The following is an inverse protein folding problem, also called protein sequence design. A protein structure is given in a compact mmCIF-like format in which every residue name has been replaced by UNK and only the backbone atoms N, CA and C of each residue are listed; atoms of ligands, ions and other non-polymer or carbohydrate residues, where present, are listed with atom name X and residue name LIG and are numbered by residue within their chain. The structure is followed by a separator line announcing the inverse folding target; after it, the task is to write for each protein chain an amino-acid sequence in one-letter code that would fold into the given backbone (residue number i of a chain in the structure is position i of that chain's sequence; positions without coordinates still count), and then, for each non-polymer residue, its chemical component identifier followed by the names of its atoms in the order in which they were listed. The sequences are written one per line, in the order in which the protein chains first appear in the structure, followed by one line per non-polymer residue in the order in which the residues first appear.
data_IF_156238447098
#
_entry.id   IF_156238447098
#
_cell.length_a   1.000
_cell.length_b   1.000
_cell.length_c   1.000
_cell.angle_alpha   90.00
_cell.angle_beta   90.00
_cell.angle_gamma   90.00
#
_symmetry.space_group_name_H-M   'P 1'
#
loop_
_entity.id
_entity.type
_entity.pdbx_description
1 polymer ?
#
# COMPACT_ATOMS: atom_id res chain seq x y z
N UNK A 1 -42.27 -79.59 30.54
CA UNK A 1 -41.20 -77.98 30.36
C UNK A 1 -42.30 -77.06 29.40
N UNK A 2 -42.38 -76.30 29.73
CA UNK A 2 -43.24 -74.73 29.02
C UNK A 2 -42.09 -74.61 27.89
N UNK A 3 -41.96 -74.57 26.44
CA UNK A 3 -41.53 -74.28 25.70
C UNK A 3 -41.01 -72.39 25.79
N UNK A 4 -40.47 -71.84 26.37
CA UNK A 4 -40.60 -70.35 26.46
C UNK A 4 -40.59 -70.28 24.82
N UNK A 5 -41.56 -68.98 24.44
CA UNK A 5 -42.03 -68.49 22.72
C UNK A 5 -40.92 -67.54 22.66
N UNK A 6 -39.27 -68.23 22.14
CA UNK A 6 -38.40 -67.04 21.48
C UNK A 6 -39.57 -66.67 20.47
N UNK A 7 -39.37 -65.01 20.78
CA UNK A 7 -40.07 -64.38 20.45
C UNK A 7 -38.59 -63.69 18.99
N UNK A 8 -38.87 -64.31 18.05
CA UNK A 8 -37.77 -64.17 17.11
C UNK A 8 -38.40 -62.53 16.10
N UNK A 9 -36.98 -61.72 16.17
CA UNK A 9 -37.26 -60.37 15.48
C UNK A 9 -37.41 -61.04 13.65
N UNK A 10 -38.57 -60.93 13.47
CA UNK A 10 -38.29 -60.77 11.83
C UNK A 10 -39.18 -59.32 11.58
N UNK A 11 -38.41 -59.04 9.97
CA UNK A 11 -39.13 -58.30 9.45
C UNK A 11 -40.74 -58.44 9.60
N UNK A 12 -41.43 -57.12 9.11
CA UNK A 12 -42.44 -56.83 9.20
C UNK A 12 -43.13 -57.78 7.78
N UNK A 13 -44.17 -58.07 8.10
CA UNK A 13 -45.02 -59.08 6.96
C UNK A 13 -45.93 -57.95 5.85
N UNK A 14 -44.43 -57.89 4.30
CA UNK A 14 -44.66 -57.31 3.76
C UNK A 14 -43.50 -56.16 3.01
N UNK A 15 -42.12 -56.70 4.71
CA UNK A 15 -40.63 -56.20 3.78
C UNK A 15 -40.22 -55.13 4.62
N UNK A 16 -39.25 -54.48 4.27
CA UNK A 16 -38.61 -52.70 4.08
C UNK A 16 -39.01 -51.99 2.77
N UNK A 17 -39.48 -50.69 2.91
CA UNK A 17 -39.39 -50.29 1.99
C UNK A 17 -38.34 -50.03 1.19
N UNK A 18 -38.62 -49.54 -0.48
CA UNK A 18 -37.35 -49.83 -0.82
C UNK A 18 -36.18 -48.40 -0.92
N UNK A 19 -35.05 -49.21 -0.50
CA UNK A 19 -34.39 -48.23 -0.04
C UNK A 19 -33.06 -47.66 -1.59
N UNK A 20 -33.30 -46.84 -1.47
CA UNK A 20 -32.20 -45.93 -2.72
C UNK A 20 -30.81 -45.92 -2.15
N UNK A 21 -30.04 -47.41 -3.43
CA UNK A 21 -28.76 -47.63 -3.40
C UNK A 21 -28.05 -46.66 -4.12
N UNK A 22 -28.92 -46.19 -4.98
CA UNK A 22 -28.26 -45.62 -6.39
C UNK A 22 -27.85 -44.35 -5.99
N UNK A 23 -26.56 -43.92 -6.38
CA UNK A 23 -26.53 -42.35 -6.23
C UNK A 23 -27.09 -41.27 -7.32
N UNK A 24 -27.92 -40.40 -6.20
CA UNK A 24 -28.41 -39.54 -7.08
C UNK A 24 -27.61 -38.15 -6.89
N UNK A 25 -27.14 -37.60 -7.42
CA UNK A 25 -25.95 -36.49 -7.78
C UNK A 25 -26.72 -35.76 -8.81
N UNK A 26 -27.68 -34.56 -8.54
CA UNK A 26 -28.12 -33.20 -9.48
C UNK A 26 -27.28 -32.59 -9.94
N UNK A 27 -27.05 -32.47 -11.38
CA UNK A 27 -26.06 -31.21 -11.79
C UNK A 27 -26.45 -30.02 -11.72
N UNK A 28 -25.82 -29.24 -10.50
CA UNK A 28 -26.43 -28.19 -9.98
C UNK A 28 -25.01 -27.16 -10.49
N UNK A 29 -25.59 -26.47 -11.24
CA UNK A 29 -24.75 -25.09 -12.03
C UNK A 29 -24.77 -24.91 -13.26
N UNK A 30 -24.28 -23.58 -13.44
CA UNK A 30 -23.87 -23.11 -14.84
C UNK A 30 -23.19 -23.98 -15.58
N UNK A 31 -23.09 -23.73 -16.76
CA UNK A 31 -22.36 -24.84 -17.98
C UNK A 31 -21.35 -23.74 -17.80
N UNK A 32 -20.34 -24.81 -18.42
CA UNK A 32 -18.99 -24.12 -18.54
C UNK A 32 -18.43 -23.45 -19.57
N UNK A 33 -19.06 -23.14 -20.95
CA UNK A 33 -19.51 -22.29 -21.50
C UNK A 33 -19.72 -20.54 -21.02
N UNK A 34 -21.32 -20.88 -20.06
CA UNK A 34 -21.76 -19.98 -19.82
C UNK A 34 -20.80 -18.85 -18.46
N UNK A 35 -19.75 -19.77 -18.12
CA UNK A 35 -19.15 -19.13 -16.52
C UNK A 35 -17.78 -18.52 -17.67
N UNK A 36 -17.11 -19.05 -18.65
CA UNK A 36 -16.52 -18.10 -19.57
C UNK A 36 -16.94 -16.90 -20.22
N UNK A 37 -18.39 -16.86 -20.58
CA UNK A 37 -18.78 -15.66 -21.24
C UNK A 37 -19.20 -15.05 -20.44
N UNK A 38 -19.57 -14.98 -19.08
CA UNK A 38 -19.20 -13.66 -17.96
C UNK A 38 -17.97 -13.44 -17.60
N UNK A 39 -16.95 -14.29 -17.60
CA UNK A 39 -15.57 -14.10 -17.14
C UNK A 39 -15.21 -13.07 -18.28
N UNK A 40 -15.36 -13.62 -19.73
CA UNK A 40 -14.95 -12.68 -20.75
C UNK A 40 -15.37 -11.25 -20.31
N UNK A 41 -17.24 -11.38 -20.33
CA UNK A 41 -17.76 -10.26 -20.14
C UNK A 41 -17.24 -9.36 -19.30
N UNK A 42 -17.16 -9.45 -18.07
CA UNK A 42 -16.11 -8.71 -16.54
C UNK A 42 -15.01 -8.20 -16.97
N UNK A 43 -14.01 -8.71 -17.86
CA UNK A 43 -12.97 -8.48 -18.01
C UNK A 43 -12.69 -7.26 -19.13
N UNK A 44 -13.65 -7.61 -20.07
CA UNK A 44 -13.93 -6.34 -21.30
C UNK A 44 -14.18 -5.52 -20.54
N UNK A 45 -15.45 -5.50 -19.64
CA UNK A 45 -15.85 -4.32 -18.26
C UNK A 45 -15.13 -2.99 -17.81
N UNK A 46 -14.23 -4.50 -17.02
CA UNK A 46 -13.11 -3.75 -16.47
C UNK A 46 -11.87 -3.27 -17.02
N UNK A 47 -11.63 -4.14 -18.39
CA UNK A 47 -10.81 -3.22 -19.41
C UNK A 47 -11.03 -1.64 -19.83
N UNK A 48 -12.62 -1.67 -20.25
CA UNK A 48 -13.12 -0.38 -20.10
C UNK A 48 -13.37 0.29 -19.63
N UNK A 49 -13.49 0.16 -18.24
CA UNK A 49 -13.24 1.16 -17.14
C UNK A 49 -11.82 1.51 -16.71
N UNK A 50 -11.10 0.85 -16.65
CA UNK A 50 -9.79 1.63 -16.72
C UNK A 50 -9.01 2.31 -17.47
N UNK A 51 -9.53 1.98 -18.71
CA UNK A 51 -8.74 2.82 -20.11
C UNK A 51 -9.15 4.33 -19.82
N UNK A 52 -10.92 4.14 -19.53
CA UNK A 52 -11.54 5.14 -19.16
C UNK A 52 -10.87 6.26 -17.96
N UNK A 53 -10.20 5.29 -16.37
CA UNK A 53 -9.86 5.83 -15.65
C UNK A 53 -8.50 6.30 -16.01
N UNK A 54 -7.47 5.48 -16.52
CA UNK A 54 -6.09 5.68 -16.92
C UNK A 54 -6.53 7.04 -18.15
N UNK A 55 -7.15 7.21 -18.65
CA UNK A 55 -6.94 8.72 -19.32
C UNK A 55 -7.41 9.88 -18.79
N UNK A 56 -8.27 9.74 -17.92
CA UNK A 56 -8.86 10.27 -16.82
C UNK A 56 -7.50 10.92 -15.71
N UNK A 57 -6.82 10.04 -15.53
CA UNK A 57 -5.35 10.31 -14.44
C UNK A 57 -4.48 10.84 -15.77
N UNK A 58 -4.03 10.54 -16.75
CA UNK A 58 -3.06 11.19 -17.81
C UNK A 58 -3.47 13.02 -17.95
N UNK A 59 -4.70 13.15 -17.61
CA UNK A 59 -5.06 14.26 -18.10
C UNK A 59 -4.92 15.01 -16.50
N UNK A 60 -5.06 15.02 -15.31
CA UNK A 60 -5.05 15.38 -14.27
C UNK A 60 -3.29 15.83 -14.44
N UNK A 61 -2.59 14.42 -14.92
CA UNK A 61 -1.54 14.75 -14.62
C UNK A 61 -0.90 15.54 -15.80
N UNK A 62 -1.15 15.84 -16.78
CA UNK A 62 -0.83 17.19 -17.43
C UNK A 62 -1.21 18.45 -17.10
N UNK A 63 -2.60 18.60 -16.30
CA UNK A 63 -3.03 19.75 -15.92
C UNK A 63 -1.70 20.15 -14.51
N UNK A 64 -1.20 19.09 -13.61
CA UNK A 64 -0.31 19.18 -12.49
C UNK A 64 1.07 19.34 -12.89
N UNK A 65 1.28 19.22 -14.19
CA UNK A 65 2.64 19.40 -14.85
C UNK A 65 2.81 20.57 -15.83
N UNK A 66 1.58 21.15 -16.04
CA UNK A 66 0.98 22.84 -16.80
C UNK A 66 1.20 23.63 -15.65
N UNK A 67 0.97 23.16 -14.13
CA UNK A 67 0.67 24.03 -13.27
C UNK A 67 2.20 24.27 -12.72
N UNK A 68 3.33 23.18 -12.55
CA UNK A 68 4.41 23.09 -12.27
C UNK A 68 5.66 23.60 -13.65
N UNK A 69 5.14 23.94 -14.80
CA UNK A 69 6.10 24.27 -15.52
C UNK A 69 5.51 26.08 -15.70
N UNK A 70 4.25 26.35 -15.40
CA UNK A 70 4.35 27.74 -15.14
C UNK A 70 4.59 28.24 -13.90
N UNK A 71 5.22 27.72 -12.96
CA UNK A 71 5.82 28.36 -11.64
C UNK A 71 7.34 28.50 -11.72
N UNK A 72 7.71 26.90 -12.17
CA UNK A 72 9.09 27.00 -12.71
C UNK A 72 10.06 28.09 -12.62
N UNK A 73 10.01 29.09 -13.53
CA UNK A 73 10.81 29.82 -13.68
C UNK A 73 10.68 31.35 -12.61
N UNK A 74 9.72 30.81 -12.01
CA UNK A 74 9.99 31.35 -10.38
C UNK A 74 10.72 30.91 -9.58
N UNK A 75 10.93 29.39 -9.44
CA UNK A 75 11.51 28.64 -8.47
C UNK A 75 12.96 28.67 -8.98
N UNK A 76 13.57 28.79 -10.56
CA UNK A 76 14.72 28.91 -11.01
C UNK A 76 15.28 29.98 -10.59
N UNK A 77 14.57 31.48 -10.19
CA UNK A 77 15.25 32.87 -10.27
C UNK A 77 15.12 32.59 -8.20
N UNK A 78 14.41 32.11 -7.94
CA UNK A 78 14.57 31.69 -6.89
C UNK A 78 15.82 30.92 -5.90
N UNK A 79 15.88 29.91 -6.57
CA UNK A 79 16.99 29.24 -6.29
C UNK A 79 18.53 29.59 -6.75
N UNK A 80 18.40 30.27 -7.93
CA UNK A 80 19.12 31.10 -8.71
C UNK A 80 20.28 32.10 -7.35
N UNK A 81 19.21 33.01 -7.11
CA UNK A 81 19.39 34.17 -6.03
C UNK A 81 20.04 33.13 -4.67
N UNK A 82 19.28 32.53 -4.25
CA UNK A 82 19.94 31.53 -2.82
C UNK A 82 21.42 31.00 -3.50
N UNK A 83 21.67 30.24 -4.56
CA UNK A 83 22.92 29.96 -4.70
C UNK A 83 24.32 30.53 -4.59
N UNK A 84 23.47 31.92 -5.66
CA UNK A 84 25.11 32.96 -5.82
C UNK A 84 25.19 33.88 -4.14
N UNK A 85 24.17 34.34 -3.03
CA UNK A 85 23.83 34.83 -1.76
C UNK A 85 24.91 33.67 -0.97
N UNK A 86 24.61 32.43 -1.35
CA UNK A 86 25.75 31.70 -0.11
C UNK A 86 27.28 31.27 -0.97
N UNK A 87 27.03 31.62 -2.09
CA UNK A 87 28.63 31.79 -2.87
C UNK A 87 29.20 32.53 -2.55
N UNK A 88 28.74 33.71 -2.49
CA UNK A 88 29.36 35.12 -1.75
C UNK A 88 29.80 35.65 -0.48
N UNK A 89 28.92 34.78 0.02
CA UNK A 89 28.99 34.80 1.74
C UNK A 89 30.39 34.07 1.55
N UNK A 90 30.52 32.43 1.39
CA UNK A 90 31.61 31.80 1.18
C UNK A 90 33.01 32.33 0.84
N UNK A 91 32.64 33.59 -0.34
CA UNK A 91 34.02 33.72 -0.37
C UNK A 91 34.73 34.83 0.27
N UNK A 92 33.41 35.85 1.10
CA UNK A 92 33.80 36.76 2.06
C UNK A 92 34.40 35.95 2.61
N UNK A 93 33.91 34.86 3.64
CA UNK A 93 34.61 34.43 4.70
C UNK A 93 36.12 33.78 4.34
N UNK A 94 35.86 33.26 3.14
CA UNK A 94 37.29 32.88 2.54
C UNK A 94 38.17 33.86 2.50
N UNK A 95 38.17 35.13 1.95
CA UNK A 95 38.94 35.93 1.76
C UNK A 95 39.47 36.38 3.67
N UNK A 96 38.60 36.51 4.34
CA UNK A 96 39.27 36.80 6.05
C UNK A 96 39.86 35.69 6.61
N UNK A 97 39.61 34.41 6.19
CA UNK A 97 40.28 33.27 6.79
C UNK A 97 41.67 32.66 6.45
N UNK A 98 41.55 33.20 4.77
CA UNK A 98 43.02 32.11 3.74
C UNK A 98 44.13 33.54 4.10
N UNK A 99 44.08 34.87 4.59
CA UNK A 99 44.46 36.04 4.61
C UNK A 99 45.85 36.12 4.71
N UNK A 100 46.72 34.91 5.32
CA UNK A 100 47.63 34.94 6.06
C UNK A 100 48.22 33.82 5.35
N UNK A 101 47.57 32.60 4.61
CA UNK A 101 48.18 31.92 3.90
C UNK A 101 49.04 32.09 2.46
N UNK A 102 50.31 32.10 2.18
CA UNK A 102 50.79 32.14 0.72
C UNK A 102 50.48 31.67 0.13
N UNK A 103 50.92 32.10 -1.46
CA UNK A 103 49.94 31.12 -2.56
C UNK A 103 48.61 31.09 -2.64
N UNK A 104 47.62 31.31 -2.15
CA UNK A 104 46.31 31.29 -2.06
C UNK A 104 45.47 32.26 -2.90
N UNK A 105 44.77 31.97 -3.53
CA UNK A 105 44.45 32.86 -4.73
C UNK A 105 42.78 32.43 -4.04
N UNK A 106 41.90 33.58 -3.20
CA UNK A 106 40.67 33.75 -3.07
C UNK A 106 39.91 33.59 -4.34
N UNK A 107 38.47 32.25 -4.36
CA UNK A 107 37.73 32.13 -5.24
C UNK A 107 38.13 31.74 -6.49
N UNK A 108 39.69 31.28 -6.58
CA UNK A 108 40.25 30.09 -8.33
C UNK A 108 39.19 29.33 -8.52
N UNK A 109 38.94 28.98 -9.80
CA UNK A 109 38.43 28.24 -10.07
C UNK A 109 39.02 26.84 -10.21
N UNK A 110 39.00 25.60 -9.70
CA UNK A 110 39.38 24.30 -10.01
C UNK A 110 39.39 23.82 -11.15
N UNK A 111 38.63 24.10 -11.89
CA UNK A 111 38.54 23.69 -13.64
C UNK A 111 39.32 25.26 -14.42
N UNK A 112 40.13 24.32 -15.14
CA UNK A 112 40.31 25.07 -16.62
C UNK A 112 39.63 26.05 -17.09
N UNK A 113 38.55 25.75 -17.39
CA UNK A 113 37.04 26.20 -17.94
C UNK A 113 36.74 27.82 -17.40
N UNK A 114 36.50 28.54 -18.12
CA UNK A 114 35.82 29.79 -17.71
C UNK A 114 33.95 29.69 -17.66
N UNK A 115 33.86 28.51 -17.92
CA UNK A 115 32.30 27.92 -18.26
C UNK A 115 31.68 27.78 -16.52
N UNK A 116 30.64 28.44 -16.51
CA UNK A 116 29.53 28.06 -14.82
C UNK A 116 29.70 26.56 -14.43
N UNK A 117 30.12 26.18 -13.48
CA UNK A 117 30.22 24.98 -12.51
C UNK A 117 28.91 25.31 -11.77
N UNK A 118 28.37 24.05 -11.89
CA UNK A 118 26.94 24.43 -10.60
C UNK A 118 27.90 23.63 -9.30
N UNK A 119 27.49 24.56 -8.37
CA UNK A 119 28.56 24.04 -7.06
C UNK A 119 27.88 22.71 -6.41
N UNK A 120 28.89 22.13 -5.66
CA UNK A 120 28.45 20.81 -4.96
C UNK A 120 27.61 21.43 -3.79
N UNK A 121 27.21 20.80 -3.26
CA UNK A 121 26.45 20.55 -1.94
C UNK A 121 27.76 20.90 -0.81
N UNK A 122 28.45 20.30 -0.96
CA UNK A 122 29.88 20.53 0.44
C UNK A 122 30.45 21.89 -0.12
N UNK A 123 30.66 22.89 -1.07
CA UNK A 123 31.25 23.89 -1.51
C UNK A 123 29.80 25.08 -0.92
N UNK A 124 28.57 24.75 -0.98
CA UNK A 124 27.60 25.41 -0.21
C UNK A 124 27.26 25.78 0.98
N UNK A 125 27.60 24.42 1.36
CA UNK A 125 27.22 24.01 2.99
C UNK A 125 28.57 23.84 4.14
N UNK A 126 29.77 23.58 3.23
CA UNK A 126 30.53 23.39 4.36
C UNK A 126 31.07 24.47 5.17
N UNK A 127 31.16 25.67 5.04
CA UNK A 127 30.97 26.34 6.44
C UNK A 127 29.55 26.85 7.40
N UNK A 128 28.88 26.11 6.98
CA UNK A 128 27.64 25.77 7.87
C UNK A 128 27.10 24.91 8.87
N UNK A 129 26.40 25.18 9.24
CA UNK A 129 26.12 24.18 10.64
C UNK A 129 26.06 22.59 10.26
N UNK A 130 26.60 21.94 10.62
CA UNK A 130 26.34 20.49 10.49
C UNK A 130 25.11 19.87 10.21
N UNK A 131 24.04 20.57 11.57
CA UNK A 131 22.70 20.07 10.98
C UNK A 131 21.96 20.66 9.67
N UNK A 132 22.29 22.12 9.10
CA UNK A 132 21.87 22.60 7.60
C UNK A 132 22.62 21.36 6.66
N UNK A 133 23.69 21.64 6.96
CA UNK A 133 24.93 20.53 6.10
C UNK A 133 24.33 19.03 6.28
N UNK A 134 23.46 18.16 6.61
CA UNK A 134 23.03 16.69 6.77
C UNK A 134 21.35 16.82 6.31
N UNK A 135 20.73 18.11 6.28
CA UNK A 135 19.13 17.91 5.78
C UNK A 135 19.41 18.53 4.46
N UNK A 136 20.12 19.24 4.01
CA UNK A 136 20.72 19.30 3.13
C UNK A 136 20.81 18.42 1.76
N UNK A 137 21.92 17.40 2.15
CA UNK A 137 22.22 16.55 1.86
C UNK A 137 21.03 15.31 1.82
N UNK A 138 20.61 15.02 2.80
CA UNK A 138 19.67 13.61 3.30
C UNK A 138 18.01 13.88 3.32
N UNK A 139 17.72 15.58 3.82
CA UNK A 139 16.20 15.43 3.93
C UNK A 139 15.55 14.87 3.47
N UNK A 140 15.48 14.75 2.34
CA UNK A 140 14.56 14.55 0.97
C UNK A 140 14.41 12.77 1.31
N UNK A 141 15.76 12.05 1.32
CA UNK A 141 15.79 10.42 1.64
C UNK A 141 15.02 10.28 3.37
N UNK A 142 14.76 10.79 4.29
CA UNK A 142 14.55 10.73 5.59
C UNK A 142 13.16 11.05 6.04
N UNK A 143 13.03 12.09 4.97
CA UNK A 143 11.87 13.08 5.39
C UNK A 143 10.56 11.96 5.67
N UNK A 144 10.33 11.07 4.95
CA UNK A 144 9.19 9.58 5.54
C UNK A 144 9.63 9.06 7.18
N UNK A 145 10.97 8.96 7.84
CA UNK A 145 11.03 8.13 8.82
C UNK A 145 10.44 9.85 10.00
N UNK A 146 11.58 10.50 9.46
CA UNK A 146 11.12 11.76 10.63
C UNK A 146 10.08 12.20 10.92
N UNK A 147 8.92 12.28 9.80
CA UNK A 147 7.42 12.60 10.02
C UNK A 147 6.67 11.44 10.59
N UNK A 148 7.52 10.24 11.39
CA UNK A 148 6.99 9.28 12.05
C UNK A 148 7.76 9.76 13.84
N UNK A 149 8.51 10.73 13.71
CA UNK A 149 9.24 10.69 14.99
C UNK A 149 9.01 12.07 15.06
N UNK A 150 7.77 12.68 15.52
CA UNK A 150 7.71 13.61 16.13
C UNK A 150 6.30 13.20 16.95
N UNK A 151 7.03 13.28 18.43
CA UNK A 151 7.06 14.93 19.18
C UNK A 151 7.96 15.40 20.21
N UNK A 152 8.41 16.36 20.03
CA UNK A 152 8.65 16.92 21.41
C UNK A 152 10.35 16.79 21.84
N UNK A 153 11.29 17.91 20.87
CA UNK A 153 12.27 17.91 21.45
C UNK A 153 13.00 17.26 23.05
N UNK A 154 13.71 16.91 22.42
CA UNK A 154 14.74 15.82 23.48
C UNK A 154 16.08 15.34 22.75
N UNK A 155 16.93 16.43 22.81
CA UNK A 155 18.87 16.11 22.99
C UNK A 155 19.21 15.05 23.48
N UNK A 156 19.24 13.59 22.30
CA UNK A 156 20.14 12.74 22.79
C UNK A 156 20.22 11.75 21.55
N UNK A 157 21.88 12.03 21.44
CA UNK A 157 22.93 10.69 21.19
C UNK A 157 22.70 10.54 19.30
N UNK A 158 23.16 11.17 18.30
CA UNK A 158 23.34 10.81 17.31
C UNK A 158 24.70 9.48 17.72
N UNK A 159 23.55 7.74 17.27
CA UNK A 159 24.35 6.77 16.81
C UNK A 159 23.87 6.29 16.14
N UNK A 160 25.37 6.26 15.06
CA UNK A 160 25.33 5.90 13.39
C UNK A 160 25.14 4.53 13.54
N UNK A 161 24.90 3.77 14.56
CA UNK A 161 25.06 1.96 14.60
C UNK A 161 23.46 1.29 14.85
N UNK A 162 22.07 2.53 14.30
CA UNK A 162 20.93 2.08 14.65
C UNK A 162 20.01 1.65 13.76
N UNK A 163 20.70 2.47 12.47
CA UNK A 163 19.94 2.56 11.01
C UNK A 163 19.68 1.23 10.44
N UNK A 164 20.75 0.56 10.46
CA UNK A 164 20.88 -0.74 9.46
C UNK A 164 19.90 -1.94 10.17
N UNK A 165 19.70 -1.80 11.17
CA UNK A 165 18.59 -3.24 11.88
C UNK A 165 17.32 -2.35 11.84
N UNK A 166 16.82 -1.62 11.85
CA UNK A 166 15.46 -1.39 11.41
C UNK A 166 14.70 -1.91 9.87
N UNK A 167 15.68 -1.61 9.27
CA UNK A 167 15.36 -1.67 7.76
C UNK A 167 15.11 -2.64 7.02
N UNK A 168 16.49 -3.96 7.71
CA UNK A 168 16.97 -5.11 7.88
C UNK A 168 15.42 -5.89 8.54
N UNK A 169 14.49 -5.49 9.42
CA UNK A 169 13.75 -6.30 10.01
C UNK A 169 12.43 -5.66 9.15
N UNK A 170 12.14 -4.88 8.77
CA UNK A 170 11.22 -4.17 7.89
C UNK A 170 10.94 -4.93 6.96
N UNK A 171 11.83 -5.38 6.31
CA UNK A 171 12.05 -6.27 4.42
C UNK A 171 11.80 -7.61 4.42
N UNK A 172 12.02 -7.95 6.22
CA UNK A 172 11.51 -9.70 6.66
C UNK A 172 9.69 -9.73 6.56
N UNK A 173 9.29 -8.44 7.27
CA UNK A 173 7.90 -8.27 7.67
C UNK A 173 7.43 -8.01 6.16
N UNK A 174 7.70 -7.42 4.69
CA UNK A 174 7.04 -7.35 4.22
C UNK A 174 7.43 -8.65 2.83
N UNK A 175 7.64 -9.48 3.22
CA UNK A 175 8.36 -10.94 2.59
C UNK A 175 7.94 -12.02 2.50
N UNK A 176 6.86 -11.90 3.49
CA UNK A 176 5.81 -13.01 3.78
C UNK A 176 4.59 -12.87 4.09
N UNK A 177 3.56 -11.78 3.05
CA UNK A 177 2.14 -12.41 2.69
C UNK A 177 1.85 -13.26 1.74
N UNK A 178 1.78 -14.34 2.02
CA UNK A 178 1.59 -15.68 1.16
C UNK A 178 -0.20 -15.55 1.45
N UNK A 179 -0.12 -16.17 -0.16
CA UNK A 179 -1.91 -16.31 -0.24
C UNK A 179 -2.63 -17.02 0.54
N UNK A 180 -1.54 -17.98 1.13
CA UNK A 180 -2.29 -18.94 2.44
C UNK A 180 -2.99 -18.68 3.77
N UNK A 181 -2.42 -16.67 3.87
CA UNK A 181 -2.84 -16.28 5.12
C UNK A 181 -4.49 -15.56 4.82
N UNK A 182 -4.91 -15.14 3.33
CA UNK A 182 -6.44 -14.93 2.89
C UNK A 182 -6.61 -16.24 3.00
N UNK A 183 -7.12 -17.26 2.62
CA UNK A 183 -7.56 -18.88 2.68
C UNK A 183 -7.95 -19.01 4.21
N UNK A 184 -6.90 -18.79 5.11
CA UNK A 184 -7.46 -18.81 6.59
C UNK A 184 -8.01 -17.70 7.37
N UNK A 185 -8.65 -16.95 6.70
CA UNK A 185 -9.47 -15.74 7.07
C UNK A 185 -10.59 -15.89 7.28
N UNK A 186 -10.72 -16.51 5.51
CA UNK A 186 -12.23 -16.67 5.10
C UNK A 186 -12.70 -17.54 5.38
N UNK A 187 -12.32 -19.09 6.40
CA UNK A 187 -12.78 -20.07 7.09
C UNK A 187 -13.09 -19.80 8.09
N UNK A 188 -12.57 -18.96 8.73
CA UNK A 188 -12.64 -18.50 10.42
C UNK A 188 -14.03 -17.56 10.66
N UNK A 189 -14.61 -16.84 9.05
CA UNK A 189 -15.89 -16.27 9.29
C UNK A 189 -17.06 -17.62 9.06
N UNK A 190 -16.45 -18.56 8.59
CA UNK A 190 -17.28 -19.83 8.03
C UNK A 190 -17.38 -20.85 9.01
N UNK A 191 -17.03 -20.82 10.52
CA UNK A 191 -16.95 -21.75 11.67
C UNK A 191 -17.33 -20.99 13.19
N UNK A 192 -17.53 -19.64 12.79
CA UNK A 192 -18.82 -19.02 13.81
C UNK A 192 -20.23 -18.84 13.13
N UNK A 193 -20.64 -19.67 12.17
CA UNK A 193 -22.04 -19.62 11.68
C UNK A 193 -22.24 -21.49 12.04
N UNK A 194 -21.60 -22.40 12.44
CA UNK A 194 -22.15 -23.43 12.79
C UNK A 194 -22.49 -24.08 14.24
N UNK A 195 -22.04 -23.03 15.45
CA UNK A 195 -22.30 -23.25 16.77
C UNK A 195 -23.24 -22.32 17.32
N UNK A 196 -24.71 -22.46 16.65
CA UNK A 196 -25.52 -21.80 17.27
C UNK A 196 -27.08 -22.50 17.16
N UNK A 197 -26.72 -23.91 18.20
CA UNK A 197 -28.69 -23.98 18.21
C UNK A 197 -29.37 -25.36 17.64
N UNK A 198 -29.59 -26.11 18.44
CA UNK A 198 -30.19 -27.61 18.03
C UNK A 198 -31.43 -27.34 18.62
N UNK A 199 -32.80 -26.91 17.57
CA UNK A 199 -33.80 -28.11 17.64
C UNK A 199 -35.07 -27.20 18.72
N UNK A 200 -36.42 -27.49 18.57
CA UNK A 200 -36.98 -28.17 17.34
C UNK A 200 -38.56 -27.45 17.18
N UNK A 201 -39.31 -28.06 15.80
CA UNK A 201 -40.62 -27.25 15.54
C UNK A 201 -41.23 -26.62 14.82
N UNK A 202 -41.70 -27.43 13.45
CA UNK A 202 -43.16 -27.33 13.04
C UNK A 202 -42.91 -25.71 12.42
N UNK A 203 -43.27 -25.36 10.78
CA UNK A 203 -44.44 -24.61 10.61
C UNK A 203 -43.88 -23.61 9.48
N UNK A 204 -44.25 -24.15 8.33
CA UNK A 204 -44.76 -23.02 7.40
C UNK A 204 -44.04 -20.99 7.45
N UNK A 205 -44.24 -20.75 6.12
CA UNK A 205 -44.54 -19.47 5.54
C UNK A 205 -43.07 -18.35 5.63
N UNK A 206 -42.78 -17.72 4.53
CA UNK A 206 -41.98 -16.89 4.44
C UNK A 206 -40.56 -16.54 3.39
N UNK A 207 -40.73 -16.88 2.21
CA UNK A 207 -39.67 -16.35 1.56
C UNK A 207 -39.65 -14.71 1.54
N UNK A 208 -38.23 -14.40 0.95
CA UNK A 208 -38.36 -13.08 0.62
C UNK A 208 -38.49 -11.60 1.34
N UNK A 209 -37.47 -11.15 2.53
CA UNK A 209 -36.93 -9.96 3.20
C UNK A 209 -35.64 -9.95 3.29
N UNK A 210 -34.52 -10.14 2.68
CA UNK A 210 -32.65 -9.79 3.19
C UNK A 210 -32.27 -9.40 1.54
N UNK A 211 -32.87 -9.45 0.56
CA UNK A 211 -31.86 -8.49 -0.36
C UNK A 211 -32.35 -7.10 -0.50
N UNK A 212 -33.20 -6.49 0.01
CA UNK A 212 -33.60 -5.22 0.15
C UNK A 212 -32.54 -3.98 1.01
N UNK A 213 -31.92 -4.40 1.73
CA UNK A 213 -31.16 -3.87 2.64
C UNK A 213 -29.56 -3.15 1.91
N UNK A 214 -29.17 -3.60 1.47
CA UNK A 214 -27.71 -3.47 0.68
C UNK A 214 -27.78 -2.23 -0.55
N UNK A 215 -29.08 -1.78 -0.84
CA UNK A 215 -29.19 -1.01 -1.97
C UNK A 215 -29.31 0.67 -1.35
N UNK A 216 -29.56 1.15 -0.48
CA UNK A 216 -29.84 2.31 -0.21
C UNK A 216 -28.36 3.25 0.72
N UNK A 217 -27.07 2.51 0.28
CA UNK A 217 -26.12 3.19 1.59
C UNK A 217 -24.89 4.21 -0.03
N UNK A 218 -25.72 4.13 -1.36
CA UNK A 218 -24.36 5.01 -2.38
C UNK A 218 -24.82 5.80 -3.31
N UNK A 219 -25.47 6.63 -2.95
CA UNK A 219 -25.73 7.86 -3.11
C UNK A 219 -25.77 8.96 -2.19
N UNK A 220 -24.57 9.88 -1.90
CA UNK A 220 -24.44 11.15 -1.21
C UNK A 220 -23.15 11.48 -2.59
N UNK A 221 -24.43 12.39 -3.69
CA UNK A 221 -23.78 13.11 -4.55
C UNK A 221 -22.97 14.41 -3.89
N UNK A 222 -22.56 15.26 -4.91
CA UNK A 222 -22.65 16.89 -4.47
C UNK A 222 -23.43 17.03 -4.66
#
# INVERSE_FOLDING_TARGET
MEMSKVKQDMPPPGGYGPIDYKRNLPRRGLSGYSLLAIGIGTLLYGHWSMMKWNRERRRLQIEDFEARIALMPLFQAETDRRTLQMLRENLEEEAIIMKDVPDWKVGESVFHTTRWVPPVIGELYGLRTTEEAIHANHGFMWYTETKLELPDMGRAELSSNATTSLVQRRKQAWGRQSWLEQIWNTLAVCQRLHRGGSRPGAGAAGGLSLWAAAARGAVRSC
#
